data_IF_464146628740
#
_entry.id   IF_464146628740
#
_cell.length_a   1.000
_cell.length_b   1.000
_cell.length_c   1.000
_cell.angle_alpha   90.00
_cell.angle_beta   90.00
_cell.angle_gamma   90.00
#
_symmetry.space_group_name_H-M   'P 1'
#
loop_
_entity.id
_entity.type
_entity.pdbx_description
1 polymer ?
#
# COMPACT_ATOMS: atom_id res chain seq x y z
N UNK A 1 -5.82 37.45 -10.77
CA UNK A 1 -6.22 36.77 -9.73
C UNK A 1 -7.32 36.06 -8.84
N UNK A 2 -6.92 35.33 -7.97
CA UNK A 2 -7.96 34.17 -7.28
C UNK A 2 -8.61 34.80 -6.21
N UNK A 3 -9.98 34.36 -6.28
CA UNK A 3 -10.99 35.13 -5.02
C UNK A 3 -11.40 33.88 -4.23
N UNK A 4 -10.43 33.33 -3.18
CA UNK A 4 -10.94 32.41 -2.24
C UNK A 4 -10.62 33.51 -0.96
N UNK A 5 -11.85 32.97 0.07
CA UNK A 5 -12.23 33.44 0.86
C UNK A 5 -12.35 32.48 2.07
N UNK A 6 -11.57 32.28 2.95
CA UNK A 6 -11.40 31.42 4.51
C UNK A 6 -11.70 32.18 5.45
N UNK A 7 -11.89 31.81 6.69
CA UNK A 7 -11.70 31.72 8.05
C UNK A 7 -10.89 31.44 8.78
N UNK A 8 -9.96 30.67 8.35
CA UNK A 8 -9.16 29.71 8.90
C UNK A 8 -7.76 29.31 8.57
N UNK A 9 -6.64 29.95 8.94
CA UNK A 9 -5.28 30.01 8.46
C UNK A 9 -4.82 28.78 7.35
N UNK A 10 -5.77 27.26 8.18
CA UNK A 10 -5.03 26.01 7.86
C UNK A 10 -5.37 25.90 6.22
N UNK A 11 -7.21 26.09 6.52
CA UNK A 11 -7.65 26.52 4.89
C UNK A 11 -7.12 26.94 4.26
N UNK A 12 -6.70 27.93 4.47
CA UNK A 12 -5.99 28.73 3.62
C UNK A 12 -4.97 28.44 2.75
N UNK A 13 -4.02 27.57 4.01
CA UNK A 13 -2.35 27.27 3.32
C UNK A 13 -2.83 25.98 2.56
N UNK A 14 -3.58 25.11 2.81
CA UNK A 14 -3.88 23.81 1.84
C UNK A 14 -4.94 24.60 0.60
N UNK A 15 -5.26 25.73 0.75
CA UNK A 15 -6.12 25.71 -0.60
C UNK A 15 -4.87 26.34 -1.37
N UNK A 16 -3.91 27.55 -0.97
CA UNK A 16 -2.56 27.61 -2.06
C UNK A 16 -1.70 26.39 -2.32
N UNK A 17 -1.79 25.28 -1.64
CA UNK A 17 -1.08 24.56 -1.70
C UNK A 17 -1.54 23.33 -3.06
N UNK A 18 -3.03 23.32 -2.86
CA UNK A 18 -3.72 22.20 -4.28
C UNK A 18 -3.91 23.37 -5.32
N UNK A 19 -3.95 24.46 -5.00
CA UNK A 19 -4.68 25.09 -6.34
C UNK A 19 -3.51 26.52 -7.00
N UNK A 20 -2.57 26.59 -6.37
CA UNK A 20 -1.33 27.21 -6.48
C UNK A 20 -0.02 26.85 -6.15
N UNK A 21 0.11 25.39 -6.14
CA UNK A 21 1.54 24.44 -6.01
C UNK A 21 2.49 25.29 -6.80
N UNK A 22 2.20 25.40 -8.04
CA UNK A 22 2.61 25.75 -9.28
C UNK A 22 2.61 27.16 -10.16
N UNK A 23 1.86 27.82 -9.43
CA UNK A 23 1.86 29.31 -9.86
C UNK A 23 2.64 30.09 -9.93
N UNK A 24 3.03 30.41 -11.26
CA UNK A 24 4.70 31.20 -11.87
C UNK A 24 4.71 32.52 -10.79
N UNK A 25 3.82 33.05 -10.80
CA UNK A 25 3.42 34.57 -9.50
C UNK A 25 3.85 34.03 -8.25
N UNK A 26 3.85 32.98 -7.53
CA UNK A 26 3.47 33.15 -6.36
C UNK A 26 4.48 33.15 -5.69
N UNK A 27 5.02 34.31 -4.90
CA UNK A 27 6.25 35.01 -4.19
C UNK A 27 5.60 34.56 -2.49
N UNK A 28 5.80 34.36 -1.78
CA UNK A 28 5.64 33.58 -0.31
C UNK A 28 6.87 34.91 0.34
N UNK A 29 6.58 35.41 1.01
CA UNK A 29 7.53 36.10 2.22
C UNK A 29 6.98 35.74 3.53
N UNK A 30 8.72 35.81 4.26
CA UNK A 30 8.53 35.06 5.55
C UNK A 30 8.44 36.56 6.42
N UNK A 31 7.66 36.23 7.58
CA UNK A 31 7.27 37.34 8.37
C UNK A 31 7.63 37.22 9.72
N UNK A 32 8.98 36.23 9.75
CA UNK A 32 9.74 36.20 10.93
C UNK A 32 10.68 37.07 11.48
N UNK A 33 10.76 37.96 12.30
CA UNK A 33 11.67 39.73 12.54
C UNK A 33 13.04 39.14 12.05
N UNK A 34 13.65 40.32 11.52
CA UNK A 34 14.55 40.28 10.79
C UNK A 34 15.14 39.22 9.55
N UNK A 35 14.20 38.35 8.80
CA UNK A 35 14.50 37.77 8.32
C UNK A 35 14.79 38.21 6.70
N UNK A 36 13.28 38.37 5.84
CA UNK A 36 13.17 39.22 4.64
C UNK A 36 12.87 38.15 4.11
N UNK A 37 13.39 36.80 4.11
CA UNK A 37 13.48 35.69 2.90
C UNK A 37 12.25 35.95 1.91
N UNK A 38 12.34 35.64 1.20
CA UNK A 38 11.17 35.02 -0.04
C UNK A 38 11.28 33.93 -0.87
N UNK A 39 10.28 33.68 -1.32
CA UNK A 39 10.53 31.98 -2.51
C UNK A 39 9.23 32.22 -3.06
N UNK A 40 9.43 31.49 -4.39
CA UNK A 40 8.49 30.89 -5.36
C UNK A 40 8.02 30.09 -5.23
N UNK A 41 8.09 29.20 -4.08
CA UNK A 41 7.55 27.67 -3.85
C UNK A 41 7.03 27.68 -2.66
N UNK A 42 6.02 27.33 -2.03
CA UNK A 42 5.47 26.95 -1.17
C UNK A 42 6.58 25.54 -0.26
N UNK A 43 6.75 24.93 -0.77
CA UNK A 43 7.72 23.71 -0.14
C UNK A 43 8.97 24.61 0.55
N UNK A 44 9.61 25.66 -0.25
CA UNK A 44 10.83 25.91 -0.11
C UNK A 44 10.73 26.86 1.40
N UNK A 45 9.50 27.39 1.81
CA UNK A 45 9.08 28.15 2.16
C UNK A 45 9.21 27.59 3.72
N UNK A 46 8.42 26.44 3.30
CA UNK A 46 8.21 25.90 4.75
C UNK A 46 9.34 24.86 5.12
N UNK A 47 10.70 24.89 4.59
CA UNK A 47 11.27 24.36 4.81
C UNK A 47 12.57 25.31 5.46
N UNK A 48 12.42 26.49 4.83
CA UNK A 48 12.84 27.51 5.67
C UNK A 48 12.54 27.88 7.31
N UNK A 49 10.99 27.81 7.01
CA UNK A 49 10.53 27.86 8.54
C UNK A 49 11.04 26.86 9.11
N UNK A 50 11.18 25.49 9.10
CA UNK A 50 11.24 24.47 9.86
C UNK A 50 12.89 24.75 10.21
N UNK A 51 13.64 24.95 9.40
CA UNK A 51 15.29 24.93 9.78
C UNK A 51 15.36 26.14 10.69
N UNK A 52 14.68 27.42 10.34
CA UNK A 52 15.17 28.85 11.06
C UNK A 52 14.46 29.21 11.91
N UNK A 53 12.94 29.04 11.88
CA UNK A 53 12.19 29.38 12.90
C UNK A 53 11.34 28.43 13.61
N UNK A 54 11.73 27.06 13.59
CA UNK A 54 11.17 25.96 14.63
C UNK A 54 12.01 25.54 15.00
N UNK A 55 12.89 26.07 15.84
CA UNK A 55 13.47 24.90 16.54
C UNK A 55 13.42 24.41 18.29
N UNK A 56 12.14 24.21 18.68
CA UNK A 56 12.13 24.00 19.77
C UNK A 56 11.01 23.00 19.39
N UNK A 57 10.92 21.86 18.41
CA UNK A 57 10.23 20.95 18.41
C UNK A 57 11.55 19.58 17.83
N UNK A 58 11.85 18.61 18.60
CA UNK A 58 12.94 18.24 18.13
C UNK A 58 13.45 17.48 16.51
N UNK A 59 14.19 17.48 16.03
CA UNK A 59 14.97 17.49 14.99
C UNK A 59 14.78 16.18 14.21
N UNK A 60 13.75 15.64 14.20
CA UNK A 60 14.22 14.81 12.95
C UNK A 60 15.15 15.13 11.59
N UNK A 61 16.12 14.12 11.86
CA UNK A 61 17.04 14.58 11.19
C UNK A 61 16.31 14.18 9.27
N UNK A 62 15.59 15.10 9.16
CA UNK A 62 15.09 15.16 7.51
C UNK A 62 16.29 15.62 7.06
N UNK A 63 16.76 14.61 6.22
CA UNK A 63 17.79 15.05 4.87
C UNK A 63 17.01 15.60 3.58
N UNK A 64 18.04 16.28 2.93
CA UNK A 64 17.14 17.29 1.55
C UNK A 64 16.84 16.04 0.85
N UNK A 65 17.14 14.84 0.88
CA UNK A 65 16.67 14.03 -0.46
C UNK A 65 15.43 13.36 0.21
N UNK A 66 15.01 13.34 1.81
CA UNK A 66 13.92 12.84 2.15
C UNK A 66 12.62 14.14 1.92
N UNK A 67 12.31 15.05 1.26
CA UNK A 67 11.40 16.42 1.52
C UNK A 67 10.09 16.03 0.27
N UNK A 68 10.66 14.87 -0.70
CA UNK A 68 9.63 14.55 -1.70
C UNK A 68 8.87 13.10 -0.69
N UNK A 69 8.17 13.95 0.37
CA UNK A 69 7.27 13.75 1.20
C UNK A 69 6.08 14.23 0.04
N UNK A 70 5.72 12.76 -1.04
CA UNK A 70 4.48 13.30 -1.70
C UNK A 70 3.26 13.39 -0.54
N UNK A 71 2.93 14.75 -0.71
CA UNK A 71 1.40 15.04 -0.02
C UNK A 71 0.60 15.09 -1.44
N UNK A 72 0.28 13.66 -1.85
CA UNK A 72 -0.86 12.98 -2.17
C UNK A 72 -1.13 12.86 -0.80
N UNK A 73 -2.45 13.39 -0.42
CA UNK A 73 -3.24 13.04 0.43
C UNK A 73 -4.32 14.08 0.72
N UNK A 74 -5.45 14.19 -0.93
CA UNK A 74 -6.62 13.72 -0.46
C UNK A 74 -7.44 14.16 -1.99
N UNK A 75 -7.51 12.42 -2.37
CA UNK A 75 -8.37 12.73 -3.35
C UNK A 75 -9.60 12.02 -2.64
N UNK A 76 -10.58 13.13 -2.57
CA UNK A 76 -11.84 13.52 -2.17
C UNK A 76 -13.06 12.65 -3.14
N UNK A 77 -13.05 11.42 -3.02
CA UNK A 77 -14.02 10.35 -3.85
C UNK A 77 -13.15 8.86 -3.26
N UNK A 78 -14.43 8.07 -2.94
CA UNK A 78 -13.75 7.06 -2.11
C UNK A 78 -13.57 6.87 -0.51
N UNK A 79 -14.57 7.24 0.30
CA UNK A 79 -13.77 7.40 2.03
C UNK A 79 -14.53 5.88 2.85
N UNK A 80 -14.98 4.84 2.10
CA UNK A 80 -15.23 3.86 2.74
C UNK A 80 -14.49 2.43 2.88
N UNK A 81 -13.52 2.37 1.60
CA UNK A 81 -12.94 1.44 1.38
C UNK A 81 -11.29 1.49 1.22
N UNK A 82 -11.22 2.86 1.81
CA UNK A 82 -9.64 3.39 1.27
C UNK A 82 -9.14 3.13 3.36
N UNK A 83 -9.64 3.07 4.13
CA UNK A 83 -9.11 2.54 5.80
C UNK A 83 -8.27 1.85 6.29
N UNK A 84 -8.84 0.87 5.31
CA UNK A 84 -7.89 -0.52 5.44
C UNK A 84 -6.88 -0.97 5.13
N UNK A 85 -7.04 -0.13 3.63
CA UNK A 85 -5.39 -0.07 2.33
C UNK A 85 -4.77 1.13 2.98
N UNK A 86 -5.11 1.64 3.27
CA UNK A 86 -4.17 2.88 3.75
C UNK A 86 -3.76 2.25 5.25
N UNK A 87 -4.29 1.80 6.40
CA UNK A 87 -3.33 1.23 7.42
C UNK A 87 -2.39 0.28 7.34
N UNK A 88 -2.97 -0.59 6.44
CA UNK A 88 -1.79 -1.78 6.11
C UNK A 88 -0.78 -1.30 5.16
N UNK A 89 -1.02 -0.11 4.35
CA UNK A 89 0.49 0.57 3.52
C UNK A 89 1.28 1.55 4.81
N UNK A 90 0.37 2.02 5.54
CA UNK A 90 1.22 2.49 6.98
C UNK A 90 2.24 1.41 7.50
N UNK A 91 1.21 -0.14 8.10
CA UNK A 91 2.12 -0.54 8.83
C UNK A 91 3.20 -1.76 7.70
N UNK A 92 2.67 -2.01 6.27
CA UNK A 92 4.19 -2.55 5.41
C UNK A 92 5.12 -0.96 5.70
N UNK A 93 5.02 0.17 5.62
CA UNK A 93 6.34 1.08 5.89
C UNK A 93 6.97 1.18 6.75
N UNK A 94 6.14 1.38 7.82
CA UNK A 94 6.70 1.11 9.31
C UNK A 94 7.65 -0.14 9.46
N UNK A 95 6.95 -1.36 8.90
CA UNK A 95 7.96 -2.42 8.97
C UNK A 95 9.31 -2.44 7.90
N UNK A 96 9.37 -1.89 6.97
CA UNK A 96 10.08 -1.65 5.92
C UNK A 96 11.42 -0.76 6.90
N UNK A 97 10.47 0.31 7.24
CA UNK A 97 11.73 1.65 7.64
C UNK A 97 12.43 1.13 9.33
N UNK A 98 11.59 -0.18 9.85
CA UNK A 98 12.39 -0.61 11.11
C UNK A 98 13.44 -1.68 10.95
N UNK A 99 13.09 -2.38 9.96
CA UNK A 99 14.37 -3.26 9.32
C UNK A 99 15.43 -2.50 8.74
N UNK A 100 15.22 -1.35 8.10
CA UNK A 100 16.22 -0.15 7.55
C UNK A 100 16.73 -0.25 8.51
N UNK A 101 16.43 0.90 9.85
CA UNK A 101 17.17 1.27 11.06
C UNK A 101 17.68 0.50 11.89
N UNK A 102 16.80 -0.87 11.88
CA UNK A 102 18.04 -1.72 13.32
C UNK A 102 18.86 -2.67 12.60
N UNK A 103 19.25 -3.29 11.62
CA UNK A 103 19.76 -3.96 10.40
C UNK A 103 20.81 -3.08 9.63
N UNK A 104 20.44 -1.63 9.13
CA UNK A 104 21.90 -1.27 8.75
C UNK A 104 21.56 -1.33 6.79
N UNK A 105 20.38 -2.28 6.71
CA UNK A 105 20.44 -2.36 5.39
C UNK A 105 20.47 -1.66 4.36
N UNK A 106 21.02 -2.05 3.01
CA UNK A 106 20.89 -0.79 2.16
C UNK A 106 19.73 -1.23 1.27
N UNK A 107 19.33 -0.31 0.67
CA UNK A 107 18.04 -0.01 -0.32
C UNK A 107 17.71 -1.44 -0.82
N UNK A 108 19.39 -2.02 -1.59
CA UNK A 108 19.25 -3.00 -2.58
C UNK A 108 18.93 -4.64 -1.78
N UNK A 109 19.76 -4.55 -0.70
CA UNK A 109 19.11 -6.00 0.14
C UNK A 109 17.72 -5.75 0.53
N UNK A 110 16.94 -4.47 0.43
CA UNK A 110 15.77 -4.71 1.34
C UNK A 110 14.68 -4.93 0.29
N UNK A 111 14.79 -4.44 -0.93
CA UNK A 111 14.37 -4.72 -2.22
C UNK A 111 14.39 -6.31 -2.45
N UNK A 112 15.34 -7.16 -2.34
CA UNK A 112 15.98 -8.36 -2.59
C UNK A 112 15.30 -9.21 -1.18
N UNK A 113 15.15 -9.27 -0.42
CA UNK A 113 14.29 -9.63 1.05
C UNK A 113 12.45 -9.22 0.40
N UNK A 114 12.04 -8.19 -0.03
CA UNK A 114 10.88 -8.26 -0.29
C UNK A 114 10.08 -8.85 -1.25
N UNK A 115 11.16 -9.17 -2.67
CA UNK A 115 10.81 -9.93 -3.78
C UNK A 115 10.83 -11.72 -3.17
N UNK A 116 12.12 -12.09 -2.24
CA UNK A 116 12.03 -12.96 -1.84
C UNK A 116 10.89 -13.52 -0.80
N UNK A 117 10.14 -12.80 -0.48
CA UNK A 117 8.95 -12.90 0.54
C UNK A 117 8.01 -13.15 -0.42
N UNK A 118 7.83 -12.01 -1.54
CA UNK A 118 6.30 -11.96 -2.27
C UNK A 118 6.46 -13.19 -3.58
N UNK A 119 7.60 -14.00 -3.71
CA UNK A 119 8.23 -15.50 -4.18
C UNK A 119 7.48 -16.78 -3.46
N UNK A 120 7.60 -16.36 -2.21
CA UNK A 120 7.51 -17.46 -1.09
C UNK A 120 5.92 -17.67 -1.18
N UNK A 121 5.42 -16.03 -0.75
CA UNK A 121 3.65 -15.71 -0.72
C UNK A 121 2.66 -16.39 -1.79
N UNK A 122 3.55 -16.28 -3.00
CA UNK A 122 3.04 -16.93 -4.79
C UNK A 122 2.88 -18.46 -4.85
N UNK A 123 4.18 -18.94 -4.26
CA UNK A 123 4.37 -20.66 -4.42
C UNK A 123 3.39 -20.93 -3.05
N UNK A 124 3.04 -20.68 -1.89
CA UNK A 124 2.62 -21.15 -1.22
C UNK A 124 0.83 -21.35 -1.19
N UNK A 125 0.41 -19.71 -1.96
CA UNK A 125 -1.02 -19.67 -2.44
C UNK A 125 -1.01 -20.53 -3.32
N UNK A 126 -0.22 -20.89 -4.19
CA UNK A 126 -0.09 -21.80 -5.42
C UNK A 126 -0.69 -23.11 -4.60
N UNK A 127 0.44 -23.33 -3.63
CA UNK A 127 0.25 -24.95 -2.92
C UNK A 127 -1.31 -25.29 -2.45
N UNK A 128 -1.33 -24.02 -1.93
CA UNK A 128 -3.32 -23.71 -1.00
C UNK A 128 -4.07 -23.98 -1.68
N UNK A 129 -4.04 -23.45 -3.43
CA UNK A 129 -5.09 -23.50 -4.59
C UNK A 129 -4.95 -24.71 -4.90
N UNK A 130 -3.95 -25.20 -5.08
CA UNK A 130 -3.75 -27.45 -5.17
C UNK A 130 -4.14 -27.91 -4.54
N UNK A 131 -4.22 -27.84 -3.66
CA UNK A 131 -4.99 -29.04 -2.41
C UNK A 131 -6.27 -28.21 -2.16
N UNK A 132 -6.87 -27.26 -2.61
CA UNK A 132 -8.14 -26.40 -2.60
C UNK A 132 -8.88 -27.43 -4.28
N UNK A 133 -8.14 -27.27 -4.84
CA UNK A 133 -8.69 -28.30 -6.34
C UNK A 133 -8.49 -29.30 -6.54
N UNK A 134 -7.70 -29.90 -5.74
CA UNK A 134 -8.02 -31.75 -5.43
C UNK A 134 -8.80 -31.96 -4.44
N UNK A 135 -8.98 -31.30 -3.65
CA UNK A 135 -10.11 -31.62 -2.66
C UNK A 135 -11.91 -31.29 -3.07
N UNK A 136 -11.89 -30.21 -4.33
CA UNK A 136 -12.94 -30.30 -4.67
C UNK A 136 -13.43 -31.40 -5.61
N UNK A 137 -11.94 -31.58 -6.77
CA UNK A 137 -12.12 -32.40 -7.71
C UNK A 137 -12.52 -34.25 -6.63
N UNK A 138 -12.08 -34.78 -5.92
CA UNK A 138 -12.62 -35.72 -5.17
C UNK A 138 -13.49 -36.33 -4.64
N UNK A 139 -14.44 -35.39 -4.61
CA UNK A 139 -15.99 -36.33 -4.21
C UNK A 139 -16.66 -36.76 -5.67
N UNK A 140 -16.32 -36.10 -6.81
CA UNK A 140 -16.92 -37.07 -8.04
C UNK A 140 -16.21 -38.27 -8.34
N UNK A 141 -15.47 -38.64 -7.92
CA UNK A 141 -14.93 -39.65 -8.27
C UNK A 141 -15.15 -41.17 -7.20
N UNK A 142 -15.57 -40.95 -6.40
CA UNK A 142 -15.66 -41.99 -4.85
C UNK A 142 -17.25 -42.68 -4.77
N UNK A 143 -18.09 -41.84 -5.97
CA UNK A 143 -19.32 -42.62 -5.38
C UNK A 143 -19.71 -43.02 -7.02
N UNK A 144 -19.21 -43.62 -7.86
CA UNK A 144 -19.68 -44.63 -9.08
C UNK A 144 -18.65 -45.93 -8.91
N UNK A 145 -17.94 -46.24 -8.54
CA UNK A 145 -17.53 -47.55 -8.61
C UNK A 145 -17.58 -48.77 -7.18
N UNK A 146 -18.55 -48.53 -6.66
CA UNK A 146 -19.54 -49.83 -6.26
C UNK A 146 -20.84 -50.47 -6.51
N UNK A 147 -20.55 -49.98 -7.75
CA UNK A 147 -22.36 -50.48 -8.67
C UNK A 147 -22.04 -51.51 -9.69
N UNK A 148 -21.08 -51.64 -10.12
CA UNK A 148 -20.57 -52.68 -11.04
C UNK A 148 -19.96 -54.17 -11.08
N UNK A 149 -19.86 -54.75 -9.56
CA UNK A 149 -19.61 -56.01 -10.10
C UNK A 149 -20.84 -57.20 -9.86
N UNK A 150 -21.97 -56.66 -9.08
CA UNK A 150 -23.20 -57.20 -9.27
C UNK A 150 -24.04 -58.21 -10.70
N UNK A 151 -23.51 -57.84 -11.30
CA UNK A 151 -24.70 -58.37 -12.68
C UNK A 151 -23.73 -58.66 -13.92
N UNK A 152 -23.24 -60.01 -13.89
CA UNK A 152 -22.48 -60.98 -13.82
C UNK A 152 -22.74 -62.78 -13.32
N UNK A 153 -23.44 -62.83 -12.75
CA UNK A 153 -23.08 -64.18 -11.76
C UNK A 153 -25.59 -64.63 -11.79
N UNK A 154 -25.81 -64.29 -12.89
CA UNK A 154 -27.21 -64.90 -13.14
C UNK A 154 -27.31 -64.92 -14.31
N UNK A 155 -27.10 -65.97 -14.95
CA UNK A 155 -27.33 -66.82 -16.24
C UNK A 155 -26.19 -67.67 -16.54
N UNK A 156 -26.47 -69.05 -15.72
CA UNK A 156 -26.14 -70.39 -16.29
C UNK A 156 -26.42 -71.38 -15.64
N UNK A 157 -28.15 -71.54 -15.00
CA UNK A 157 -28.71 -72.39 -14.81
C UNK A 157 -29.69 -73.31 -16.26
N UNK A 158 -29.43 -74.68 -16.77
CA UNK A 158 -29.93 -75.56 -16.88
C UNK A 158 -30.24 -75.84 -18.29
N UNK A 159 -29.87 -76.67 -18.75
CA UNK A 159 -30.28 -77.38 -20.38
C UNK A 159 -30.03 -78.72 -19.93
N UNK A 160 -30.68 -79.83 -19.27
CA UNK A 160 -30.70 -80.97 -19.29
C UNK A 160 -31.77 -81.56 -20.65
N UNK A 161 -30.90 -82.52 -21.11
CA UNK A 161 -31.72 -83.19 -22.09
C UNK A 161 -30.89 -84.03 -22.80
N UNK A 162 -31.01 -85.40 -21.89
CA UNK A 162 -31.03 -86.57 -22.47
C UNK A 162 -30.28 -87.65 -23.82
#
# INVERSE_FOLDING_TARGET
MCPFFCHSRDVLIQYLVRRHRNAPNLIVHCSAPGCGASFANLVSFRVHCFRKHFRDEEPTNLSDDELDIDFETNNDTELAQNDSNLAKKISNAQYILKLKSQHNLTQSAINEIIDSTKLLIKDHNAIIQTKLTNSMLTPFYQGRNEGIQMISKQHFMGTLCK
#
